data_IF_848153824675
#
_entry.id   IF_848153824675
#
_cell.length_a   1.000
_cell.length_b   1.000
_cell.length_c   1.000
_cell.angle_alpha   90.00
_cell.angle_beta   90.00
_cell.angle_gamma   90.00
#
_symmetry.space_group_name_H-M   'P 1'
#
loop_
_entity.id
_entity.type
_entity.pdbx_description
1 polymer ?
#
# COMPACT_ATOMS: atom_id res chain seq x y z
N UNK A 1 -12.47 5.06 -7.22
CA UNK A 1 -11.51 3.46 -6.91
C UNK A 1 -9.95 3.69 -7.12
N UNK A 2 -9.63 3.51 -5.52
CA UNK A 2 -8.11 3.32 -5.53
C UNK A 2 -7.38 2.05 -5.62
N UNK A 3 -5.77 2.24 -6.28
CA UNK A 3 -5.86 0.78 -6.78
C UNK A 3 -4.03 1.08 -6.56
N UNK A 4 -3.52 -0.15 -5.90
CA UNK A 4 -1.97 0.39 -5.16
C UNK A 4 -1.32 -0.72 -5.96
N UNK A 5 -0.25 -1.02 -6.38
CA UNK A 5 0.50 -2.05 -7.24
C UNK A 5 1.75 -2.13 -6.18
N UNK A 6 2.83 -2.94 -6.51
CA UNK A 6 3.89 -3.17 -6.42
C UNK A 6 4.78 -2.18 -6.46
N UNK A 7 4.91 -1.18 -7.65
CA UNK A 7 5.45 -0.56 -8.17
C UNK A 7 5.12 0.67 -6.37
N UNK A 8 3.87 1.16 -6.67
CA UNK A 8 3.50 2.15 -5.40
C UNK A 8 3.81 1.88 -4.36
N UNK A 9 4.02 0.64 -4.06
CA UNK A 9 4.39 0.13 -2.19
C UNK A 9 5.87 0.21 -2.76
N UNK A 10 6.87 0.45 -3.49
CA UNK A 10 8.33 0.24 -4.09
C UNK A 10 8.75 1.97 -3.68
N UNK A 11 7.90 2.41 -4.69
CA UNK A 11 8.16 4.19 -4.09
C UNK A 11 8.15 4.44 -3.18
N UNK A 12 6.66 4.40 -2.24
CA UNK A 12 6.14 4.79 -0.94
C UNK A 12 7.29 4.47 0.25
N UNK A 13 8.20 2.87 0.03
CA UNK A 13 9.29 2.46 1.14
C UNK A 13 10.74 3.32 0.71
N UNK A 14 11.22 3.94 -0.87
CA UNK A 14 11.90 4.65 -0.85
C UNK A 14 11.51 6.51 -0.25
N UNK A 15 10.90 6.76 -0.46
CA UNK A 15 10.00 7.81 -0.01
C UNK A 15 9.77 7.90 1.87
N UNK A 16 9.98 7.19 2.14
CA UNK A 16 9.86 6.98 3.75
C UNK A 16 8.27 7.21 3.77
N UNK A 17 7.28 7.40 2.77
CA UNK A 17 5.67 7.57 2.86
C UNK A 17 4.25 6.10 3.55
N UNK A 18 3.49 6.53 3.87
CA UNK A 18 2.53 5.86 4.51
C UNK A 18 1.57 5.68 2.99
N UNK A 19 1.39 4.75 2.59
CA UNK A 19 0.29 4.66 1.95
C UNK A 19 -1.07 4.21 2.52
N UNK A 20 -1.85 5.03 2.34
CA UNK A 20 -3.48 4.92 3.12
C UNK A 20 -4.51 4.48 2.58
N UNK A 21 -4.71 3.23 2.76
CA UNK A 21 -5.63 2.28 2.32
C UNK A 21 -7.25 2.26 2.54
N UNK A 22 -8.03 2.35 1.87
CA UNK A 22 -10.04 2.58 2.09
C UNK A 22 -9.89 1.00 1.99
N UNK A 23 -11.63 0.78 2.87
CA UNK A 23 -12.50 -0.19 2.93
C UNK A 23 -12.77 -0.95 0.95
N UNK A 24 -12.37 -0.04 0.12
CA UNK A 24 -12.76 -0.40 -1.45
C UNK A 24 -11.61 -0.32 -2.39
N UNK A 25 -10.05 -0.01 -1.46
CA UNK A 25 -8.98 -0.32 -2.48
C UNK A 25 -8.63 -1.18 -2.69
N UNK A 26 -8.40 -1.37 -4.23
CA UNK A 26 -8.11 -2.71 -4.70
C UNK A 26 -6.22 -2.59 -4.18
N UNK A 27 -5.88 -4.11 -3.70
CA UNK A 27 -4.30 -4.40 -3.71
C UNK A 27 -4.11 -5.02 -3.93
N UNK A 28 -2.89 -5.24 -5.31
CA UNK A 28 -2.57 -6.26 -5.73
C UNK A 28 -1.69 -7.61 -4.74
N UNK A 29 -1.89 -8.56 -5.59
CA UNK A 29 -1.18 -9.43 -4.35
C UNK A 29 0.61 -8.94 -4.26
N UNK A 30 0.60 -8.65 -5.19
CA UNK A 30 2.39 -8.03 -5.64
C UNK A 30 2.67 -7.16 -4.55
N UNK A 31 1.43 -5.98 -4.56
CA UNK A 31 1.79 -5.05 -4.00
C UNK A 31 1.82 -4.93 -2.12
N UNK A 32 0.56 -6.19 -1.48
CA UNK A 32 0.63 -6.80 -0.63
C UNK A 32 1.94 -7.27 -0.29
N UNK A 33 2.74 -8.26 -0.53
CA UNK A 33 3.67 -9.33 -0.57
C UNK A 33 4.78 -7.97 -0.66
N UNK A 34 4.99 -7.23 -1.07
CA UNK A 34 5.99 -6.14 -0.84
C UNK A 34 5.86 -5.17 0.22
N UNK A 35 4.69 -4.96 0.37
CA UNK A 35 4.32 -4.40 1.92
C UNK A 35 4.48 -4.92 3.13
N UNK A 36 4.47 -6.76 3.28
CA UNK A 36 4.81 -7.47 4.12
C UNK A 36 5.84 -7.14 4.78
N UNK A 37 7.18 -6.97 4.48
CA UNK A 37 7.99 -6.54 5.36
C UNK A 37 7.83 -5.14 5.90
N UNK A 38 7.05 -4.27 5.31
CA UNK A 38 7.13 -2.75 5.78
C UNK A 38 6.18 -2.18 5.95
N UNK A 39 5.77 -1.33 7.25
CA UNK A 39 4.49 -0.21 8.05
C UNK A 39 3.56 0.29 6.88
N UNK A 40 3.77 -0.16 5.47
CA UNK A 40 3.49 0.91 4.36
C UNK A 40 1.97 1.02 4.26
N UNK A 41 1.21 -0.56 4.20
CA UNK A 41 -0.13 0.12 4.02
C UNK A 41 -1.02 -0.22 5.76
N UNK A 42 -1.45 1.32 5.26
CA UNK A 42 -2.30 1.63 6.85
C UNK A 42 -3.99 1.78 6.05
N UNK A 43 -4.32 0.88 7.15
CA UNK A 43 -6.41 0.97 6.96
C UNK A 43 -6.33 2.14 7.29
N UNK A 44 -7.12 3.07 6.74
CA UNK A 44 -7.60 4.65 7.14
C UNK A 44 -8.58 3.80 8.08
N UNK A 45 -9.11 4.37 9.17
CA UNK A 45 -10.22 4.31 9.80
C UNK A 45 -10.91 5.38 9.42
N UNK A 46 -12.36 4.68 9.06
CA UNK A 46 -13.44 5.71 8.12
C UNK A 46 -14.55 5.75 9.71
#
# INVERSE_FOLDING_TARGET
MDFVCEADVLQAIKENRKIYIGPKTIVTPSARDAATPSDILVLAKG
#
